data_IF_974727733358
#
_entry.id   IF_974727733358
#
_cell.length_a   1.000
_cell.length_b   1.000
_cell.length_c   1.000
_cell.angle_alpha   90.00
_cell.angle_beta   90.00
_cell.angle_gamma   90.00
#
_symmetry.space_group_name_H-M   'P 1'
#
loop_
_entity.id
_entity.type
_entity.pdbx_description
1 polymer ?
#
# COMPACT_ATOMS: atom_id res chain seq x y z
N UNK A 1 -36.97 -19.77 33.73
CA UNK A 1 -37.64 -20.49 32.41
C UNK A 1 -37.51 -19.92 30.90
N UNK A 2 -36.40 -19.02 30.84
CA UNK A 2 -36.01 -18.40 29.78
C UNK A 2 -35.35 -18.75 28.81
N UNK A 3 -34.15 -19.43 29.68
CA UNK A 3 -33.47 -20.60 28.63
C UNK A 3 -33.65 -21.69 27.88
N UNK A 4 -34.44 -22.43 27.92
CA UNK A 4 -35.10 -23.40 27.00
C UNK A 4 -35.72 -23.04 25.80
N UNK A 5 -36.09 -21.86 25.86
CA UNK A 5 -36.39 -21.46 24.44
C UNK A 5 -35.29 -20.80 23.58
N UNK A 6 -34.53 -20.12 23.83
CA UNK A 6 -33.14 -19.63 23.08
C UNK A 6 -32.64 -20.17 22.50
N UNK A 7 -32.40 -21.71 22.98
CA UNK A 7 -31.29 -23.11 22.54
C UNK A 7 -32.25 -23.90 21.82
N UNK A 8 -33.30 -23.53 21.76
CA UNK A 8 -34.39 -24.33 20.68
C UNK A 8 -33.90 -23.63 19.30
N UNK A 9 -34.45 -21.93 19.59
CA UNK A 9 -34.44 -21.32 18.14
C UNK A 9 -32.70 -21.44 17.74
N UNK A 10 -32.13 -21.67 18.70
CA UNK A 10 -30.71 -21.39 17.80
C UNK A 10 -30.13 -23.00 17.29
N UNK A 11 -30.97 -23.90 17.80
CA UNK A 11 -30.50 -25.12 16.89
C UNK A 11 -31.22 -25.31 15.52
N UNK A 12 -32.55 -25.06 15.77
CA UNK A 12 -33.63 -24.76 14.28
C UNK A 12 -32.72 -24.17 13.59
N UNK A 13 -31.91 -22.88 14.12
CA UNK A 13 -31.47 -21.91 12.70
C UNK A 13 -30.30 -22.15 12.55
N UNK A 14 -29.58 -23.44 13.40
CA UNK A 14 -28.01 -24.48 13.07
C UNK A 14 -28.05 -25.43 12.10
N UNK A 15 -29.78 -25.90 12.22
CA UNK A 15 -30.09 -27.30 10.81
C UNK A 15 -30.43 -26.43 9.78
N UNK A 16 -31.07 -25.45 9.96
CA UNK A 16 -31.90 -24.48 8.70
C UNK A 16 -30.43 -24.07 7.66
N UNK A 17 -29.16 -23.73 8.27
CA UNK A 17 -27.65 -23.39 8.00
C UNK A 17 -26.80 -24.46 7.13
N UNK A 18 -27.32 -25.88 8.12
CA UNK A 18 -26.42 -27.24 8.01
C UNK A 18 -27.32 -27.76 6.59
N UNK A 19 -28.87 -27.09 6.01
CA UNK A 19 -29.52 -27.80 4.85
C UNK A 19 -29.10 -26.96 4.01
N UNK A 20 -28.37 -25.63 3.59
CA UNK A 20 -27.54 -25.04 2.35
C UNK A 20 -26.32 -25.64 1.88
N UNK A 21 -26.06 -25.20 0.28
CA UNK A 21 -25.13 -26.30 0.14
C UNK A 21 -23.64 -25.97 0.27
N UNK A 22 -23.74 -24.46 1.41
CA UNK A 22 -22.66 -24.30 1.96
C UNK A 22 -23.06 -23.90 3.62
N UNK A 23 -23.01 -24.59 4.09
CA UNK A 23 -23.01 -24.59 5.59
C UNK A 23 -22.59 -23.42 6.48
N UNK A 24 -21.13 -23.24 6.30
CA UNK A 24 -20.30 -22.56 7.19
C UNK A 24 -20.44 -21.05 6.35
N UNK A 25 -20.70 -21.08 5.19
CA UNK A 25 -20.92 -19.28 4.54
C UNK A 25 -22.32 -19.33 4.79
N UNK A 26 -22.83 -19.99 4.81
CA UNK A 26 -24.45 -19.66 5.70
C UNK A 26 -24.68 -19.10 7.35
N UNK A 27 -23.97 -19.69 7.87
CA UNK A 27 -23.39 -19.89 9.27
C UNK A 27 -22.98 -18.19 9.40
N UNK A 28 -21.69 -18.06 9.07
CA UNK A 28 -21.15 -16.85 8.54
C UNK A 28 -22.37 -15.27 8.17
N UNK A 29 -23.05 -15.50 7.49
CA UNK A 29 -23.88 -14.87 6.64
C UNK A 29 -24.90 -13.93 7.38
N UNK A 30 -25.37 -15.34 8.47
CA UNK A 30 -26.30 -15.06 9.48
C UNK A 30 -25.68 -14.43 10.25
N UNK A 31 -24.91 -14.45 11.32
CA UNK A 31 -23.53 -13.97 12.35
C UNK A 31 -23.95 -12.56 11.70
N UNK A 32 -23.05 -12.47 10.56
CA UNK A 32 -22.64 -11.00 10.14
C UNK A 32 -24.05 -10.21 10.39
N UNK A 33 -25.11 -10.99 9.58
CA UNK A 33 -26.29 -9.84 9.71
C UNK A 33 -26.96 -9.82 11.11
N UNK A 34 -26.34 -10.37 12.06
CA UNK A 34 -27.07 -10.40 13.46
C UNK A 34 -25.96 -9.00 13.48
N UNK A 35 -24.90 -9.66 13.91
CA UNK A 35 -23.95 -8.57 14.40
C UNK A 35 -23.96 -6.95 14.13
N UNK A 36 -24.42 -6.84 12.49
CA UNK A 36 -25.03 -5.60 11.41
C UNK A 36 -26.50 -5.31 12.96
N UNK A 37 -27.31 -6.08 12.78
CA UNK A 37 -28.38 -5.69 13.31
C UNK A 37 -28.20 -5.20 14.80
N UNK A 38 -27.56 -5.77 15.50
CA UNK A 38 -27.26 -5.43 17.02
C UNK A 38 -26.41 -4.44 17.21
N UNK A 39 -25.42 -3.80 16.62
CA UNK A 39 -24.82 -2.89 16.07
C UNK A 39 -25.74 -0.91 16.25
N UNK A 40 -26.48 -1.74 15.38
CA UNK A 40 -27.52 -0.60 14.51
C UNK A 40 -28.39 -0.85 15.24
N UNK A 41 -29.57 -1.37 16.14
CA UNK A 41 -29.94 -1.32 17.77
C UNK A 41 -29.23 -0.29 18.29
N UNK A 42 -28.08 -0.43 18.71
CA UNK A 42 -27.11 0.39 19.60
C UNK A 42 -26.92 1.57 19.32
N UNK A 43 -26.66 1.79 18.29
CA UNK A 43 -26.94 3.45 17.67
C UNK A 43 -27.98 3.72 17.40
N UNK A 44 -29.16 3.62 17.03
CA UNK A 44 -30.48 4.13 17.05
C UNK A 44 -30.78 4.36 18.17
N UNK A 45 -30.58 3.02 19.24
CA UNK A 45 -31.37 3.40 20.83
C UNK A 45 -32.73 2.81 20.52
N UNK A 46 -32.75 1.58 19.84
CA UNK A 46 -34.54 1.31 19.59
C UNK A 46 -33.67 0.00 18.45
N UNK A 47 -34.56 -1.10 18.90
CA UNK A 47 -34.44 -2.12 18.31
C UNK A 47 -35.48 -2.25 16.93
N UNK A 48 -35.17 -3.11 16.32
CA UNK A 48 -36.17 -3.18 14.66
C UNK A 48 -37.74 -3.14 15.07
N UNK A 49 -38.39 -2.14 14.45
CA UNK A 49 -39.69 -2.01 14.50
C UNK A 49 -40.33 -1.86 15.98
N UNK A 50 -39.27 -1.56 16.79
CA UNK A 50 -39.71 -1.20 18.15
C UNK A 50 -40.06 0.58 18.23
N UNK A 51 -40.90 1.05 18.55
CA UNK A 51 -41.15 2.06 19.63
C UNK A 51 -40.68 2.29 20.74
N UNK A 52 -39.36 4.02 20.26
CA UNK A 52 -38.79 4.01 21.95
C UNK A 52 -38.19 5.60 21.84
N UNK A 53 -39.18 6.82 22.68
CA UNK A 53 -39.05 7.80 23.12
C UNK A 53 -37.21 8.30 22.80
N UNK A 54 -36.25 7.42 23.25
CA UNK A 54 -34.88 7.62 23.28
C UNK A 54 -34.23 7.22 21.71
N UNK A 55 -34.98 7.17 21.11
CA UNK A 55 -34.41 6.67 19.47
C UNK A 55 -33.54 8.12 19.37
N UNK A 56 -32.48 7.78 18.52
CA UNK A 56 -31.55 8.85 18.47
C UNK A 56 -31.35 9.37 16.24
N UNK A 57 -31.75 7.60 15.63
CA UNK A 57 -32.09 7.29 14.36
C UNK A 57 -33.00 6.83 13.93
N UNK A 58 -33.06 6.87 12.43
CA UNK A 58 -33.65 5.69 11.95
C UNK A 58 -33.50 5.24 10.69
N UNK A 59 -33.90 3.62 10.98
CA UNK A 59 -33.63 2.38 9.81
C UNK A 59 -34.24 3.40 7.92
N UNK A 60 -33.55 3.53 7.07
CA UNK A 60 -33.83 3.86 5.72
C UNK A 60 -33.61 2.49 4.71
N UNK A 61 -33.67 1.22 5.24
CA UNK A 61 -33.74 0.06 3.91
C UNK A 61 -32.28 -0.61 4.61
N UNK A 62 -31.87 -1.06 3.33
CA UNK A 62 -30.54 -2.08 3.18
C UNK A 62 -30.18 -1.58 2.13
N UNK A 63 -28.69 -1.72 1.92
CA UNK A 63 -28.21 -1.84 0.93
C UNK A 63 -27.09 -3.32 0.55
N UNK A 64 -27.67 -3.66 -0.34
CA UNK A 64 -26.67 -5.02 -1.05
C UNK A 64 -24.69 -4.97 -1.11
N UNK A 65 -24.10 -5.46 0.05
CA UNK A 65 -23.06 -5.42 -0.07
C UNK A 65 -21.89 -6.94 -0.48
N UNK A 66 -21.11 -6.87 -1.37
CA UNK A 66 -20.38 -7.81 -1.75
C UNK A 66 -19.26 -7.74 -0.41
N UNK A 67 -19.17 -9.29 0.19
CA UNK A 67 -18.01 -9.56 1.12
C UNK A 67 -17.34 -10.74 0.36
N UNK A 68 -16.08 -10.51 0.30
CA UNK A 68 -15.13 -11.80 -0.25
C UNK A 68 -14.95 -12.35 1.41
N UNK A 69 -14.78 -13.81 1.59
CA UNK A 69 -14.09 -14.15 2.67
C UNK A 69 -13.13 -15.36 2.31
N UNK A 70 -12.43 -16.22 3.23
CA UNK A 70 -12.04 -17.76 2.63
C UNK A 70 -12.86 -18.30 2.61
N UNK A 71 -14.18 -18.12 2.86
CA UNK A 71 -15.74 -19.53 2.86
C UNK A 71 -16.23 -19.08 1.34
N UNK A 72 -15.65 -17.95 0.70
CA UNK A 72 -16.60 -17.91 -0.28
C UNK A 72 -16.96 -16.15 -0.27
N UNK A 73 -17.63 -16.15 -1.38
CA UNK A 73 -18.25 -14.81 -1.50
C UNK A 73 -19.84 -14.55 -1.14
N UNK A 74 -19.81 -13.71 0.06
CA UNK A 74 -21.19 -13.51 0.44
C UNK A 74 -22.04 -12.40 0.11
N UNK A 75 -23.38 -11.97 0.18
CA UNK A 75 -24.01 -10.50 0.18
C UNK A 75 -24.36 -10.11 1.02
N UNK A 76 -24.02 -9.54 2.02
CA UNK A 76 -24.84 -8.88 3.23
C UNK A 76 -25.56 -7.17 2.96
N UNK A 77 -26.77 -7.37 3.29
CA UNK A 77 -28.23 -6.49 3.45
C UNK A 77 -27.54 -5.61 4.29
N UNK A 78 -26.60 -4.64 4.18
CA UNK A 78 -26.26 -3.64 5.35
C UNK A 78 -27.33 -2.48 5.22
N UNK A 79 -27.17 -2.10 6.73
CA UNK A 79 -28.41 -1.35 7.06
C UNK A 79 -28.09 0.14 7.02
N UNK A 80 -29.05 0.67 6.11
CA UNK A 80 -28.85 2.10 5.96
C UNK A 80 -29.36 2.85 6.85
N UNK A 81 -29.07 4.26 7.54
CA UNK A 81 -29.64 5.01 9.11
C UNK A 81 -29.98 6.46 8.03
N UNK A 82 -30.76 6.69 8.26
CA UNK A 82 -31.66 8.02 7.72
C UNK A 82 -30.17 9.12 8.07
N UNK A 83 -29.71 9.32 8.91
CA UNK A 83 -28.86 10.68 9.51
C UNK A 83 -27.40 10.45 9.32
N UNK A 84 -26.86 9.10 9.95
CA UNK A 84 -25.26 9.19 9.84
C UNK A 84 -25.15 7.57 8.53
N UNK A 85 -23.90 7.62 8.36
CA UNK A 85 -23.62 6.65 7.63
C UNK A 85 -23.43 5.07 8.39
N UNK A 86 -23.50 4.14 7.93
CA UNK A 86 -23.17 2.85 8.99
C UNK A 86 -21.98 2.00 8.41
N UNK A 87 -21.17 1.71 9.16
CA UNK A 87 -20.25 0.45 7.95
C UNK A 87 -20.02 0.01 9.22
N UNK A 88 -20.35 -1.87 8.88
CA UNK A 88 -20.27 -2.92 10.14
C UNK A 88 -18.83 -2.72 10.28
N UNK A 89 -18.79 -3.09 11.68
CA UNK A 89 -17.22 -3.48 12.18
C UNK A 89 -16.33 -4.40 11.62
N UNK A 90 -16.50 -5.04 11.26
CA UNK A 90 -16.01 -6.42 10.38
C UNK A 90 -15.51 -5.80 9.03
N UNK A 91 -16.52 -4.99 8.31
CA UNK A 91 -15.61 -4.62 7.20
C UNK A 91 -14.46 -3.29 7.61
N UNK A 92 -14.66 -2.79 8.63
CA UNK A 92 -13.61 -2.07 8.91
C UNK A 92 -12.20 -2.67 9.56
N UNK A 93 -12.13 -3.89 9.96
CA UNK A 93 -11.32 -5.33 10.36
C UNK A 93 -10.35 -5.30 8.82
N UNK A 94 -11.37 -5.83 7.87
CA UNK A 94 -11.45 -6.01 6.54
C UNK A 94 -9.87 -4.92 6.08
N UNK A 95 -10.48 -3.28 6.29
CA UNK A 95 -9.70 -2.81 6.23
C UNK A 95 -8.12 -3.07 5.92
N UNK A 96 -7.92 -3.34 7.45
CA UNK A 96 -6.96 -3.75 8.06
C UNK A 96 -5.87 -4.82 7.32
N UNK A 97 -6.65 -5.68 6.89
CA UNK A 97 -6.33 -6.83 6.32
C UNK A 97 -5.73 -6.32 4.81
N UNK A 98 -6.64 -5.38 4.16
CA UNK A 98 -6.57 -5.04 2.64
C UNK A 98 -4.95 -4.14 2.81
N UNK A 99 -4.57 -3.39 3.88
CA UNK A 99 -3.42 -2.83 4.00
C UNK A 99 -2.28 -3.45 4.45
N UNK A 100 -2.44 -4.83 5.24
CA UNK A 100 -1.35 -5.42 4.87
C UNK A 100 -1.57 -6.32 3.97
N UNK A 101 -2.49 -6.51 3.26
CA UNK A 101 -1.66 -7.36 1.92
C UNK A 101 -1.44 -6.30 1.09
N UNK A 102 -1.34 -5.35 0.84
CA UNK A 102 -0.63 -4.00 0.19
C UNK A 102 0.55 -4.20 0.43
N UNK A 103 0.95 -4.07 2.06
CA UNK A 103 2.20 -3.99 2.09
C UNK A 103 2.71 -5.07 1.71
N UNK A 104 2.33 -6.65 1.64
CA UNK A 104 2.99 -7.72 1.51
C UNK A 104 3.21 -7.91 0.04
N UNK A 105 2.31 -7.75 -0.99
CA UNK A 105 2.37 -6.99 -2.51
C UNK A 105 3.55 -6.18 -2.64
N UNK A 106 3.57 -4.81 -1.95
CA UNK A 106 4.66 -3.74 -2.32
C UNK A 106 5.93 -4.25 -2.11
N UNK A 107 5.83 -5.31 -1.18
CA UNK A 107 7.59 -5.61 -0.56
C UNK A 107 7.88 -6.52 -1.61
N UNK A 108 6.82 -7.51 -1.96
CA UNK A 108 7.08 -8.76 -2.71
C UNK A 108 7.69 -8.15 -4.21
N UNK A 109 7.14 -6.68 -4.34
CA UNK A 109 7.43 -6.40 -5.84
C UNK A 109 8.72 -5.66 -6.10
N UNK A 110 9.05 -4.85 -4.61
CA UNK A 110 10.67 -4.62 -4.25
C UNK A 110 11.70 -5.59 -4.55
N UNK A 111 11.10 -6.79 -3.88
CA UNK A 111 12.08 -7.80 -4.36
C UNK A 111 11.89 -8.72 -5.39
N UNK A 112 11.06 -7.56 -6.84
CA UNK A 112 11.89 -8.16 -7.80
C UNK A 112 10.35 -9.70 -8.46
N UNK A 113 9.44 -9.77 -7.29
CA UNK A 113 8.42 -11.12 -7.61
C UNK A 113 7.43 -10.59 -9.06
N UNK A 114 7.30 -10.98 -9.75
CA UNK A 114 6.79 -10.57 -11.20
C UNK A 114 5.33 -10.86 -10.60
N UNK A 115 4.57 -9.70 -11.38
CA UNK A 115 2.92 -9.60 -10.82
C UNK A 115 2.14 -10.61 -11.22
N UNK A 116 2.78 -11.85 -11.98
CA UNK A 116 2.66 -13.14 -12.39
C UNK A 116 2.57 -14.40 -10.95
N UNK A 117 3.84 -14.02 -10.45
CA UNK A 117 3.70 -14.84 -9.39
C UNK A 117 3.24 -14.52 -8.27
N UNK A 118 2.66 -12.76 -8.06
CA UNK A 118 2.45 -12.20 -7.02
C UNK A 118 0.77 -13.27 -7.44
N UNK A 119 0.01 -13.60 -8.52
CA UNK A 119 -1.28 -13.93 -8.71
C UNK A 119 -1.33 -15.41 -7.95
N UNK A 120 0.02 -15.53 -8.17
CA UNK A 120 -0.11 -16.80 -8.09
C UNK A 120 0.39 -17.57 -6.27
N UNK A 121 0.71 -16.48 -5.63
CA UNK A 121 1.04 -16.69 -4.52
C UNK A 121 -0.13 -16.01 -3.75
N UNK A 122 -0.87 -15.25 -3.76
CA UNK A 122 -2.46 -14.41 -3.46
C UNK A 122 -3.19 -16.00 -3.86
N UNK A 123 -3.34 -16.20 -4.66
CA UNK A 123 -4.14 -17.78 -4.81
C UNK A 123 -3.59 -18.88 -3.68
N UNK A 124 -2.61 -18.99 -4.00
CA UNK A 124 -2.10 -20.08 -2.74
C UNK A 124 -2.34 -19.58 -1.05
N UNK A 125 -2.64 -18.46 -0.81
CA UNK A 125 -2.79 -17.53 0.27
C UNK A 125 -4.95 -17.59 0.32
N UNK A 126 -5.58 -18.03 -0.47
CA UNK A 126 -7.10 -18.07 -0.60
C UNK A 126 -7.37 -16.64 -0.79
N UNK A 127 -6.50 -16.14 -1.45
CA UNK A 127 -7.23 -14.71 -2.31
C UNK A 127 -7.32 -15.18 -3.78
N UNK A 128 -8.37 -15.32 -4.25
CA UNK A 128 -8.80 -15.39 -5.94
C UNK A 128 -8.59 -14.16 -6.94
N UNK A 129 -9.00 -13.44 -6.11
CA UNK A 129 -9.45 -11.94 -6.97
C UNK A 129 -8.07 -11.19 -7.11
N UNK A 130 -6.88 -11.69 -6.86
CA UNK A 130 -5.87 -10.49 -6.74
C UNK A 130 -5.38 -10.19 -8.61
N UNK A 131 -5.94 -9.43 -9.31
CA UNK A 131 -5.34 -8.89 -10.84
C UNK A 131 -4.57 -8.37 -11.07
N UNK A 132 -3.96 -8.65 -11.98
CA UNK A 132 -2.23 -7.91 -12.34
C UNK A 132 -2.71 -6.23 -12.33
N UNK A 133 -4.19 -6.37 -12.80
CA UNK A 133 -4.69 -4.10 -12.67
C UNK A 133 -4.32 -3.99 -10.84
N UNK A 134 -4.93 -4.74 -10.10
CA UNK A 134 -4.79 -4.57 -8.74
C UNK A 134 -3.77 -4.59 -8.02
N UNK A 135 -2.57 -5.62 -8.62
CA UNK A 135 -1.15 -5.22 -8.00
C UNK A 135 -0.37 -4.00 -8.52
N UNK A 136 -0.80 -3.92 -9.90
CA UNK A 136 -0.40 -2.66 -10.26
C UNK A 136 -0.93 -1.08 -9.33
N UNK A 137 -1.95 -1.35 -9.50
CA UNK A 137 -2.61 -0.14 -8.67
C UNK A 137 -2.16 0.08 -7.23
N UNK A 138 -2.55 -1.22 -6.52
CA UNK A 138 -1.45 -1.35 -4.60
C UNK A 138 0.02 -1.31 -4.99
N UNK A 139 0.81 -1.10 -6.15
CA UNK A 139 2.15 -0.32 -6.49
C UNK A 139 2.48 1.19 -6.55
N UNK A 140 1.34 1.65 -7.12
CA UNK A 140 0.88 3.16 -6.91
C UNK A 140 1.27 4.11 -6.43
N UNK A 141 1.57 3.67 -4.98
CA UNK A 141 1.66 4.41 -3.59
C UNK A 141 3.71 4.29 -3.89
N UNK A 142 3.98 3.52 -4.30
CA UNK A 142 5.87 3.19 -4.29
C UNK A 142 6.12 4.00 -5.71
N UNK A 143 5.75 4.27 -6.02
CA UNK A 143 5.74 5.47 -7.27
C UNK A 143 6.05 6.73 -6.41
N UNK A 144 5.06 7.02 -6.17
CA UNK A 144 4.52 8.39 -5.21
C UNK A 144 5.31 8.45 -4.51
N UNK A 145 6.39 7.64 -3.79
CA UNK A 145 7.04 7.80 -2.27
C UNK A 145 8.48 8.11 -3.22
N UNK A 146 8.83 7.04 -4.56
CA UNK A 146 9.89 7.23 -5.19
C UNK A 146 10.31 8.73 -5.48
N UNK A 147 8.97 9.44 -6.49
CA UNK A 147 9.20 10.72 -6.69
C UNK A 147 9.04 11.79 -5.60
N UNK A 148 8.32 11.79 -4.57
CA UNK A 148 9.20 12.28 -3.44
C UNK A 148 10.25 12.58 -2.81
N UNK A 149 10.49 11.07 -2.76
CA UNK A 149 12.20 11.20 -2.46
C UNK A 149 13.06 11.80 -3.80
N UNK A 150 12.80 11.32 -5.01
CA UNK A 150 13.79 12.06 -5.44
C UNK A 150 13.56 13.58 -6.05
N UNK A 151 12.65 14.07 -5.51
CA UNK A 151 12.35 15.32 -5.32
C UNK A 151 11.97 16.45 -4.50
N UNK A 152 12.24 15.61 -2.97
CA UNK A 152 12.59 16.49 -1.95
C UNK A 152 13.67 17.21 -1.56
N UNK A 153 13.43 18.37 -1.03
CA UNK A 153 14.32 19.57 -0.83
C UNK A 153 15.45 18.87 -0.12
N UNK A 154 16.81 19.05 -0.43
CA UNK A 154 18.01 18.86 0.93
C UNK A 154 18.01 20.12 1.62
N UNK A 155 17.81 20.36 2.49
CA UNK A 155 17.99 21.16 3.56
C UNK A 155 19.38 21.54 4.45
N UNK A 156 19.73 19.85 4.69
CA UNK A 156 21.45 19.49 5.06
C UNK A 156 22.58 19.98 4.61
N UNK A 157 23.04 20.26 5.30
CA UNK A 157 24.88 20.61 4.24
C UNK A 157 25.53 19.08 4.73
N UNK A 158 26.17 18.57 3.62
CA UNK A 158 26.95 17.56 2.62
C UNK A 158 28.10 18.24 2.76
N UNK A 159 29.06 17.95 3.86
CA UNK A 159 30.64 18.46 3.54
C UNK A 159 31.16 17.02 2.61
N UNK A 160 30.61 15.88 2.68
CA UNK A 160 31.23 14.87 1.66
C UNK A 160 30.20 14.37 0.82
N UNK A 161 30.17 13.84 -0.50
CA UNK A 161 29.08 12.91 -1.15
C UNK A 161 29.79 12.09 -2.00
N UNK A 162 29.94 10.45 -1.58
CA UNK A 162 30.16 9.43 -2.38
C UNK A 162 29.19 9.41 -4.14
N UNK A 163 29.84 9.39 -5.09
CA UNK A 163 28.64 8.84 -6.16
C UNK A 163 29.28 7.87 -6.65
N UNK A 164 28.46 6.38 -7.09
CA UNK A 164 28.53 5.61 -7.20
C UNK A 164 27.48 5.07 -8.32
N UNK A 165 28.04 4.06 -9.35
CA UNK A 165 26.97 3.48 -10.57
C UNK A 165 26.66 1.66 -9.84
N UNK A 166 25.60 1.55 -10.29
CA UNK A 166 25.42 0.08 -10.02
C UNK A 166 24.56 -0.13 -11.21
N UNK A 167 24.54 -1.27 -11.89
CA UNK A 167 24.43 -1.69 -12.91
C UNK A 167 23.64 -2.87 -12.75
N UNK A 168 22.08 -2.98 -13.61
CA UNK A 168 21.06 -3.28 -13.49
C UNK A 168 20.51 -3.48 -15.10
N UNK A 169 20.12 -5.29 -15.14
CA UNK A 169 19.20 -5.50 -16.45
C UNK A 169 18.05 -5.25 -16.44
N UNK A 170 17.46 -4.30 -16.54
CA UNK A 170 16.27 -3.48 -17.10
C UNK A 170 15.91 -4.39 -18.40
N UNK A 171 14.57 -5.44 -18.79
CA UNK A 171 13.86 -4.88 -19.99
C UNK A 171 13.30 -3.35 -20.36
N UNK A 172 13.35 -3.12 -21.18
CA UNK A 172 13.03 -2.08 -21.86
C UNK A 172 12.90 -2.42 -23.68
N UNK A 173 11.17 -1.89 -23.99
CA UNK A 173 11.45 -2.28 -25.28
C UNK A 173 11.53 -3.51 -25.86
N UNK A 174 10.90 -4.83 -25.31
CA UNK A 174 11.26 -5.85 -25.34
C UNK A 174 12.71 -6.03 -25.46
N UNK A 175 13.74 -5.58 -25.31
CA UNK A 175 14.94 -5.92 -24.96
C UNK A 175 15.71 -6.48 -23.26
N UNK A 176 16.48 -6.63 -23.26
CA UNK A 176 16.94 -6.57 -22.16
C UNK A 176 18.59 -5.54 -22.20
N UNK A 177 18.18 -4.51 -21.56
CA UNK A 177 19.65 -3.54 -21.48
C UNK A 177 20.11 -3.66 -20.40
N UNK A 178 21.34 -3.03 -20.22
CA UNK A 178 22.10 -2.74 -19.09
C UNK A 178 22.02 -1.09 -18.60
N UNK A 179 21.39 -0.74 -17.77
CA UNK A 179 21.01 0.45 -16.90
C UNK A 179 22.27 0.84 -15.76
N UNK A 180 22.47 1.69 -15.40
CA UNK A 180 23.41 2.26 -15.22
C UNK A 180 22.19 3.31 -13.87
N UNK A 181 22.39 2.51 -12.39
CA UNK A 181 21.90 3.11 -11.36
C UNK A 181 22.99 4.36 -10.66
N UNK A 182 23.03 5.39 -10.52
CA UNK A 182 23.92 6.50 -10.04
C UNK A 182 22.93 6.81 -8.72
N UNK A 183 24.01 6.19 -7.89
CA UNK A 183 23.61 6.53 -5.84
C UNK A 183 24.40 7.48 -5.73
N UNK A 184 23.78 8.73 -4.99
CA UNK A 184 24.56 9.90 -4.78
C UNK A 184 24.43 9.79 -2.74
N UNK A 185 25.17 9.41 -2.13
CA UNK A 185 25.52 8.88 -0.65
C UNK A 185 25.98 10.97 -0.20
N UNK A 186 25.36 11.23 0.89
CA UNK A 186 26.23 12.93 1.60
C UNK A 186 26.31 12.12 2.83
N UNK A 187 27.29 12.90 3.58
CA UNK A 187 27.60 13.06 5.05
C UNK A 187 27.19 14.39 5.41
N UNK A 188 26.55 14.47 6.40
CA UNK A 188 25.96 15.43 6.97
C UNK A 188 27.11 16.18 8.00
N UNK A 189 26.94 17.40 8.36
CA UNK A 189 28.08 17.81 9.66
C UNK A 189 27.63 16.97 10.89
N UNK A 190 26.62 16.47 11.29
CA UNK A 190 27.05 15.30 12.32
C UNK A 190 27.59 13.97 12.00
N UNK A 191 27.86 13.45 10.87
CA UNK A 191 28.74 12.20 10.03
C UNK A 191 27.78 11.21 10.25
N UNK A 192 26.56 12.08 9.82
CA UNK A 192 25.54 10.56 9.46
C UNK A 192 25.47 10.68 7.90
N UNK A 193 25.30 9.56 7.27
CA UNK A 193 25.20 8.67 5.85
C UNK A 193 23.74 9.04 5.34
N UNK A 194 23.14 9.79 4.54
CA UNK A 194 22.26 10.28 3.92
C UNK A 194 22.19 9.45 2.36
N UNK A 195 21.49 8.78 1.59
CA UNK A 195 21.09 8.35 0.42
C UNK A 195 20.61 9.69 -0.09
N UNK A 196 20.96 11.21 -1.12
CA UNK A 196 20.91 12.25 -1.70
C UNK A 196 19.90 12.03 -2.86
N UNK A 197 20.69 10.77 -4.07
CA UNK A 197 19.82 10.64 -5.05
C UNK A 197 20.19 9.34 -5.58
N UNK A 198 19.09 8.85 -6.04
CA UNK A 198 18.68 7.13 -6.89
C UNK A 198 18.64 7.47 -8.32
N UNK A 199 19.34 8.02 -9.29
CA UNK A 199 19.05 8.41 -10.98
C UNK A 199 19.48 6.82 -11.97
N UNK A 200 18.46 6.75 -12.14
CA UNK A 200 18.39 5.93 -13.62
C UNK A 200 19.28 6.38 -14.97
N UNK A 201 20.15 5.69 -15.15
CA UNK A 201 21.16 6.77 -16.60
C UNK A 201 20.78 5.17 -17.28
N UNK A 202 20.72 5.75 -18.74
CA UNK A 202 20.94 5.32 -19.77
C UNK A 202 22.38 4.88 -20.75
N UNK A 203 23.02 6.12 -19.96
CA UNK A 203 24.41 6.15 -20.49
C UNK A 203 25.03 7.17 -19.53
N UNK A 204 26.33 6.48 -19.40
CA UNK A 204 27.34 7.36 -18.04
C UNK A 204 28.36 8.77 -19.23
N UNK A 205 27.47 9.55 -19.81
CA UNK A 205 28.04 10.78 -20.47
C UNK A 205 28.16 11.73 -19.18
N UNK A 206 29.21 12.82 -19.43
CA UNK A 206 29.41 13.94 -19.01
C UNK A 206 28.25 14.39 -18.56
N UNK A 207 27.30 14.55 -19.48
CA UNK A 207 26.24 15.30 -20.04
C UNK A 207 24.87 14.99 -19.05
N UNK A 208 24.88 13.79 -18.82
CA UNK A 208 23.63 12.93 -18.14
C UNK A 208 24.15 12.82 -16.43
N UNK A 209 25.54 13.17 -16.18
CA UNK A 209 26.02 13.50 -14.79
C UNK A 209 25.61 14.71 -14.61
N UNK A 210 25.98 15.82 -15.11
CA UNK A 210 25.97 17.19 -15.19
C UNK A 210 24.17 17.48 -14.85
N UNK A 211 23.35 16.53 -15.47
CA UNK A 211 22.24 16.76 -15.07
C UNK A 211 21.36 16.39 -14.03
N UNK A 212 22.08 15.03 -13.48
CA UNK A 212 22.11 14.36 -12.05
C UNK A 212 22.53 15.34 -10.75
N UNK A 213 23.92 16.50 -10.79
CA UNK A 213 23.99 17.31 -10.31
C UNK A 213 23.11 18.64 -10.34
N UNK A 214 22.99 18.87 -11.27
CA UNK A 214 22.13 20.48 -11.27
C UNK A 214 20.77 19.83 -10.54
N UNK A 215 19.92 19.00 -10.65
CA UNK A 215 18.90 18.09 -10.25
C UNK A 215 19.70 18.45 -8.45
N UNK A 216 20.73 18.19 -7.96
CA UNK A 216 20.43 17.94 -6.64
C UNK A 216 20.73 19.72 -5.94
N UNK A 217 21.94 20.64 -6.69
CA UNK A 217 21.74 21.72 -6.61
C UNK A 217 20.23 22.47 -6.89
N UNK A 218 19.33 22.47 -7.96
CA UNK A 218 18.27 22.95 -7.82
C UNK A 218 17.54 22.49 -6.13
N UNK A 219 17.77 21.38 -5.71
CA UNK A 219 16.95 20.53 -4.58
C UNK A 219 17.35 21.42 -3.33
N UNK A 220 18.53 22.25 -3.42
CA UNK A 220 19.06 22.87 -2.60
C UNK A 220 20.25 22.35 -1.94
N UNK A 221 21.08 20.99 -2.49
CA UNK A 221 22.71 20.41 -2.37
C UNK A 221 23.37 22.01 -2.50
N UNK A 222 24.31 21.96 -1.54
CA UNK A 222 25.17 23.03 -1.19
C UNK A 222 26.54 22.40 -1.93
N UNK A 223 27.75 23.46 -2.61
CA UNK A 223 28.56 22.69 -2.80
C UNK A 223 29.46 21.88 -1.90
N UNK A 224 29.73 20.53 -1.69
CA UNK A 224 30.20 20.05 -1.07
C UNK A 224 31.85 19.87 -1.26
N UNK A 225 32.84 19.88 -0.14
CA UNK A 225 34.32 19.89 0.24
C UNK A 225 34.77 18.97 -0.43
N UNK A 226 34.22 17.96 -0.23
CA UNK A 226 35.13 16.45 -1.24
C UNK A 226 33.97 15.50 -1.88
N UNK A 227 34.16 15.43 -3.26
CA UNK A 227 33.67 14.10 -4.33
C UNK A 227 34.63 12.88 -3.81
N UNK A 228 33.88 12.43 -3.49
CA UNK A 228 34.35 10.68 -4.07
C UNK A 228 33.51 9.91 -4.81
N UNK A 229 34.12 9.34 -5.98
CA UNK A 229 33.74 8.58 -7.14
C UNK A 229 35.00 7.92 -7.47
N UNK A 230 34.28 7.27 -8.66
CA UNK A 230 35.20 6.26 -9.63
C UNK A 230 35.72 7.00 -10.77
N UNK A 231 36.80 6.83 -11.24
CA UNK A 231 37.82 7.52 -12.14
C UNK A 231 37.44 7.64 -13.22
N UNK A 232 36.16 7.52 -13.76
CA UNK A 232 35.25 7.97 -14.96
C UNK A 232 35.10 9.07 -15.09
N UNK A 233 35.86 9.20 -16.93
CA UNK A 233 36.59 11.12 -16.86
C UNK A 233 35.55 11.41 -17.07
N UNK A 234 34.10 11.25 -17.76
CA UNK A 234 33.15 12.05 -17.80
C UNK A 234 32.44 12.56 -16.27
N UNK A 235 32.43 12.21 -15.60
CA UNK A 235 31.97 11.43 -14.29
C UNK A 235 33.04 12.86 -13.08
N UNK A 236 34.36 13.05 -13.31
CA UNK A 236 35.26 13.73 -12.97
C UNK A 236 34.96 15.22 -13.38
N UNK A 237 34.49 15.46 -14.96
CA UNK A 237 34.31 16.41 -16.13
C UNK A 237 33.27 16.79 -14.99
N UNK A 238 31.93 16.36 -15.06
CA UNK A 238 30.50 17.18 -14.21
C UNK A 238 31.06 17.39 -13.39
N UNK A 239 32.02 16.89 -12.48
CA UNK A 239 32.05 17.36 -10.89
C UNK A 239 32.79 18.59 -10.48
N UNK A 240 33.49 18.65 -11.39
CA UNK A 240 34.69 19.43 -11.57
C UNK A 240 33.52 21.05 -12.07
N UNK A 241 32.58 20.76 -13.29
CA UNK A 241 32.16 21.49 -14.11
C UNK A 241 30.46 22.07 -12.68
N UNK A 242 29.88 21.18 -11.74
CA UNK A 242 28.39 21.59 -11.10
C UNK A 242 29.06 21.86 -9.39
N UNK A 243 30.57 21.18 -9.10
CA UNK A 243 31.09 21.87 -7.57
C UNK A 243 32.22 22.38 -8.14
N UNK A 244 32.36 23.92 -8.49
CA UNK A 244 33.11 24.50 -8.34
C UNK A 244 34.07 24.56 -6.90
N UNK A 245 35.06 24.54 -6.69
CA UNK A 245 36.03 24.51 -5.49
C UNK A 245 35.98 23.35 -4.75
N UNK A 246 35.31 22.45 -5.14
CA UNK A 246 35.42 21.15 -4.74
C UNK A 246 36.65 20.32 -5.00
N UNK A 247 37.17 19.80 -3.91
CA UNK A 247 37.86 18.69 -3.86
C UNK A 247 37.25 17.28 -4.20
N UNK A 248 38.43 16.40 -5.30
CA UNK A 248 38.05 15.11 -6.04
C UNK A 248 39.33 14.31 -5.80
#
# INVERSE_FOLDING_TARGET
>A
MTHKKDTTYLTELLLKCMAQPDPMLSMLEWLCTRLMEAEVSGIVGAEKNAHNPSRRDYRCGYRPRRLDTRMGTMYLMVPKLRNQGYIPFFVTERKRSEAALIQVVQEAFVQGVSTRKMEKLARSLGIENLSRSQVSEMTKGLNEQVQYFRSRPLTGRYPVIWTDALYEKIRMDGRVVSMAVMVVCGVNEQGHRDIIAVEPMLDESKESYSQLFQSLLDRGLKTPLLVVSDANKGLIAAIRESFPGASW
#
